data_IF_360874460877
#
_entry.id   IF_360874460877
#
_cell.length_a   1.000
_cell.length_b   1.000
_cell.length_c   1.000
_cell.angle_alpha   90.00
_cell.angle_beta   90.00
_cell.angle_gamma   90.00
#
_symmetry.space_group_name_H-M   'P 1'
#
loop_
_entity.id
_entity.type
_entity.pdbx_description
1 polymer ?
#
# COMPACT_ATOMS: atom_id res chain seq x y z
N UNK A 1 7.25 -7.83 33.97
CA UNK A 1 6.28 -7.90 33.56
C UNK A 1 5.73 -6.23 32.90
N UNK A 2 5.68 -6.13 31.41
CA UNK A 2 5.00 -4.87 31.11
C UNK A 2 5.61 -5.34 29.20
N UNK A 3 4.50 -6.03 28.36
CA UNK A 3 4.75 -5.85 27.19
C UNK A 3 2.87 -5.93 26.84
N UNK A 4 2.47 -4.55 26.91
CA UNK A 4 1.30 -4.71 26.16
C UNK A 4 1.77 -3.82 24.68
N UNK A 5 2.21 -4.84 23.92
CA UNK A 5 2.42 -3.85 22.67
C UNK A 5 1.23 -4.05 21.99
N UNK A 6 0.65 -3.24 21.43
CA UNK A 6 -1.15 -2.72 20.84
C UNK A 6 -1.09 -2.48 19.54
N UNK A 7 -2.19 -2.60 19.24
CA UNK A 7 -2.61 -2.65 17.69
C UNK A 7 -1.57 -1.61 16.94
N UNK A 8 -1.43 -0.45 17.61
CA UNK A 8 -0.76 0.68 17.20
C UNK A 8 0.71 -0.20 16.42
N UNK A 9 1.35 -1.02 17.27
CA UNK A 9 2.33 -1.71 16.78
C UNK A 9 2.29 -2.19 15.50
N UNK A 10 1.21 -2.47 14.89
CA UNK A 10 1.14 -3.56 13.79
C UNK A 10 0.90 -2.20 12.53
N UNK A 11 0.02 -1.38 12.89
CA UNK A 11 -0.22 -0.29 11.85
C UNK A 11 0.94 0.34 11.80
N UNK A 12 2.04 0.63 12.83
CA UNK A 12 3.40 0.69 12.59
C UNK A 12 3.94 -0.05 11.58
N UNK A 13 4.29 -0.93 11.81
CA UNK A 13 5.13 -2.20 10.98
C UNK A 13 4.34 -2.04 9.66
N UNK A 14 3.16 -1.95 9.67
CA UNK A 14 3.08 -2.10 8.23
C UNK A 14 3.22 -0.32 7.64
N UNK A 15 2.79 0.54 8.28
CA UNK A 15 3.72 1.75 7.50
C UNK A 15 5.08 1.73 7.41
N UNK A 16 5.77 1.41 8.53
CA UNK A 16 7.19 1.42 8.11
C UNK A 16 7.45 0.91 6.92
N UNK A 17 7.02 -0.59 6.88
CA UNK A 17 7.84 -0.94 5.04
C UNK A 17 7.06 -0.39 3.85
N UNK A 18 6.03 0.13 3.92
CA UNK A 18 5.78 1.37 2.90
C UNK A 18 6.90 2.24 2.78
N UNK A 19 7.54 3.02 3.71
CA UNK A 19 8.11 3.83 3.92
C UNK A 19 10.08 3.45 3.36
N UNK A 20 9.74 1.84 3.86
CA UNK A 20 11.29 0.94 3.55
C UNK A 20 11.70 1.14 1.76
N UNK A 21 10.04 0.81 1.39
CA UNK A 21 10.31 0.77 -0.56
C UNK A 21 11.23 1.88 -0.88
N UNK A 22 10.17 3.10 -0.65
CA UNK A 22 10.51 4.60 -1.15
C UNK A 22 11.84 4.93 -0.59
N UNK A 23 12.25 4.39 0.29
CA UNK A 23 13.66 4.85 1.03
C UNK A 23 14.87 3.98 0.42
N UNK A 24 14.84 2.80 0.06
CA UNK A 24 15.46 1.68 -1.16
C UNK A 24 15.68 2.44 -2.19
N UNK A 25 14.38 3.06 -2.79
CA UNK A 25 14.87 3.48 -4.09
C UNK A 25 15.22 4.80 -3.98
N UNK A 26 14.95 5.60 -2.70
CA UNK A 26 15.61 6.86 -2.71
C UNK A 26 16.73 6.47 -2.78
N UNK A 27 17.35 5.86 -2.11
CA UNK A 27 18.70 5.65 -1.47
C UNK A 27 19.82 4.84 -2.76
N UNK A 28 19.12 4.78 -3.70
CA UNK A 28 20.11 3.92 -4.97
C UNK A 28 20.41 4.85 -5.84
N UNK A 29 21.54 4.61 -6.48
CA UNK A 29 22.36 6.31 -7.54
C UNK A 29 21.72 5.16 -8.71
N UNK A 30 21.93 3.89 -8.77
CA UNK A 30 21.87 3.10 -9.88
C UNK A 30 20.34 2.71 -10.30
N UNK A 31 19.20 3.75 -11.16
CA UNK A 31 17.90 3.41 -11.16
C UNK A 31 17.64 3.16 -12.30
N UNK A 32 18.56 1.99 -12.98
CA UNK A 32 18.29 1.01 -14.10
C UNK A 32 17.32 0.13 -13.53
N UNK A 33 16.16 0.03 -14.53
CA UNK A 33 15.44 -1.10 -13.97
C UNK A 33 15.66 -2.21 -13.77
N UNK A 34 16.91 -2.77 -14.05
CA UNK A 34 17.60 -4.20 -13.16
C UNK A 34 18.04 -3.92 -12.02
N UNK A 35 18.78 -2.70 -11.85
CA UNK A 35 19.24 -2.42 -10.13
C UNK A 35 18.31 -2.37 -9.33
N UNK A 36 16.86 -1.76 -10.19
CA UNK A 36 15.39 -1.60 -9.06
C UNK A 36 14.98 -3.05 -9.16
N UNK A 37 14.94 -4.13 -9.85
CA UNK A 37 14.08 -5.47 -9.70
C UNK A 37 14.92 -5.93 -8.91
N UNK A 38 16.78 -6.25 -8.96
CA UNK A 38 16.92 -6.68 -7.75
C UNK A 38 17.05 -6.15 -6.66
N UNK A 39 16.47 -5.34 -6.50
CA UNK A 39 16.22 -4.72 -4.83
C UNK A 39 15.25 -5.34 -4.08
N UNK A 40 14.44 -6.16 -4.99
CA UNK A 40 12.86 -6.79 -4.58
C UNK A 40 13.10 -8.43 -5.65
N UNK A 41 14.24 -8.88 -5.34
CA UNK A 41 14.40 -10.52 -6.27
C UNK A 41 13.41 -11.67 -5.14
N UNK A 42 13.93 -10.95 -3.73
CA UNK A 42 12.86 -11.81 -3.09
C UNK A 42 11.86 -11.56 -2.94
N UNK A 43 11.02 -11.18 -3.95
CA UNK A 43 10.00 -11.37 -3.47
C UNK A 43 9.36 -12.50 -5.13
N UNK A 44 7.89 -13.25 -4.77
CA UNK A 44 7.29 -13.76 -5.24
C UNK A 44 6.07 -13.11 -5.97
N UNK A 45 6.60 -12.81 -7.24
CA UNK A 45 5.62 -11.88 -7.88
C UNK A 45 4.46 -12.31 -8.58
N UNK A 46 4.53 -13.49 -8.70
CA UNK A 46 3.77 -13.94 -9.43
C UNK A 46 2.22 -14.40 -8.45
N UNK A 47 2.58 -15.23 -7.03
CA UNK A 47 1.90 -15.39 -6.07
C UNK A 47 1.28 -14.10 -5.84
N UNK A 48 2.30 -13.05 -5.77
CA UNK A 48 1.37 -11.72 -4.94
C UNK A 48 0.39 -10.89 -5.66
N UNK A 49 0.64 -11.02 -7.48
CA UNK A 49 -0.19 -10.59 -8.01
C UNK A 49 -1.46 -11.15 -8.04
N UNK A 50 -1.59 -12.12 -7.89
CA UNK A 50 -3.44 -13.34 -7.49
C UNK A 50 -3.66 -13.06 -6.53
N UNK A 51 -3.11 -13.24 -5.08
CA UNK A 51 -3.48 -13.09 -4.17
C UNK A 51 -3.49 -11.90 -3.58
N UNK A 52 -3.18 -10.21 -4.16
CA UNK A 52 -3.63 -9.20 -4.01
C UNK A 52 -5.01 -8.98 -4.36
N UNK A 53 -5.88 -10.01 -4.78
CA UNK A 53 -7.28 -9.82 -4.88
C UNK A 53 -8.34 -10.33 -3.45
N UNK A 54 -6.95 -10.42 -2.67
CA UNK A 54 -7.48 -11.15 -1.46
C UNK A 54 -7.25 -10.19 -0.21
N UNK A 55 -6.97 -8.91 -0.69
CA UNK A 55 -6.87 -7.80 0.62
C UNK A 55 -7.40 -7.45 1.26
N UNK A 56 -7.48 -7.72 2.30
CA UNK A 56 -8.53 -7.56 3.53
C UNK A 56 -8.22 -7.69 5.19
N UNK A 57 -8.93 -7.36 5.66
CA UNK A 57 -9.14 -8.02 7.35
C UNK A 57 -9.93 -8.95 7.31
N UNK A 58 -9.84 -10.11 7.70
CA UNK A 58 -10.22 -11.25 8.48
C UNK A 58 -10.29 -11.50 9.66
N UNK A 59 -11.89 -11.42 10.23
CA UNK A 59 -11.88 -12.25 11.60
C UNK A 59 -12.08 -13.89 11.52
N UNK A 60 -11.37 -13.97 12.50
CA UNK A 60 -11.33 -15.19 12.76
C UNK A 60 -12.25 -15.84 13.77
N UNK A 61 -13.35 -16.63 13.50
CA UNK A 61 -14.39 -17.09 14.04
C UNK A 61 -14.25 -17.89 15.29
N UNK A 62 -14.61 -17.99 16.74
CA UNK A 62 -14.28 -18.83 17.32
C UNK A 62 -13.18 -18.21 18.70
N UNK A 63 -12.42 -17.11 17.74
CA UNK A 63 -11.47 -16.49 18.92
C UNK A 63 -11.88 -14.87 19.71
N UNK A 64 -10.77 -14.95 20.71
CA UNK A 64 -11.52 -13.70 21.04
C UNK A 64 -10.24 -12.50 20.62
N UNK A 65 -10.59 -11.97 19.16
CA UNK A 65 -10.18 -10.72 18.33
C UNK A 65 -8.95 -10.98 17.87
N UNK A 66 -8.94 -12.53 17.73
CA UNK A 66 -7.98 -12.74 16.54
C UNK A 66 -8.43 -12.89 15.06
N UNK A 67 -7.13 -12.59 13.97
CA UNK A 67 -7.46 -11.93 12.82
C UNK A 67 -6.33 -12.30 11.91
N UNK A 68 -6.77 -12.17 10.53
CA UNK A 68 -5.54 -12.54 9.63
C UNK A 68 -5.86 -11.39 8.81
N UNK A 69 -4.89 -10.80 8.37
CA UNK A 69 -5.03 -9.44 7.61
C UNK A 69 -3.89 -9.87 6.26
N UNK A 70 -4.62 -9.55 5.06
CA UNK A 70 -3.36 -9.49 3.39
C UNK A 70 -3.66 -8.10 3.69
N UNK A 71 -2.63 -7.28 3.92
CA UNK A 71 -2.64 -6.38 3.24
C UNK A 71 -1.44 -5.78 1.88
N UNK A 72 -1.56 -5.17 0.94
CA UNK A 72 -0.97 -4.95 -0.32
C UNK A 72 -0.55 -3.61 -0.51
N UNK A 73 0.29 -3.44 -1.29
CA UNK A 73 1.11 -2.43 -1.67
C UNK A 73 1.11 -1.72 -2.94
N UNK A 74 0.87 -1.82 -4.06
CA UNK A 74 1.23 -1.33 -5.49
C UNK A 74 1.93 -0.73 -5.10
N UNK A 75 3.19 -0.64 -5.76
CA UNK A 75 4.41 0.32 -6.18
C UNK A 75 4.33 0.45 -7.74
N UNK A 76 4.36 1.63 -8.54
CA UNK A 76 4.88 2.15 -9.14
C UNK A 76 6.09 2.95 -9.41
N UNK A 77 7.37 2.51 -9.61
CA UNK A 77 8.35 3.40 -9.95
C UNK A 77 8.27 3.41 -11.81
N UNK A 78 9.17 4.22 -12.14
CA UNK A 78 10.11 4.97 -13.32
C UNK A 78 11.50 4.96 -13.39
N UNK A 79 12.09 4.15 -14.31
CA UNK A 79 13.58 4.37 -13.73
C UNK A 79 14.07 5.00 -14.94
N UNK A 80 15.80 4.97 -14.52
CA UNK A 80 16.55 6.65 -15.27
C UNK A 80 16.19 5.97 -16.56
N UNK A 81 15.89 4.89 -17.73
CA UNK A 81 15.75 4.38 -19.09
C UNK A 81 14.38 4.81 -19.02
N UNK A 82 13.31 5.30 -18.67
CA UNK A 82 11.92 5.16 -18.87
C UNK A 82 11.34 4.16 -18.59
N UNK A 83 11.29 3.24 -18.50
CA UNK A 83 10.67 1.74 -17.95
C UNK A 83 9.84 2.25 -16.89
N UNK A 84 8.51 1.94 -17.15
CA UNK A 84 7.96 1.29 -15.93
C UNK A 84 7.54 0.40 -15.21
N UNK A 85 7.79 0.16 -13.98
CA UNK A 85 8.04 -1.18 -13.28
C UNK A 85 6.73 -1.22 -12.05
N UNK A 86 6.07 -2.29 -12.05
CA UNK A 86 5.13 -2.43 -11.14
C UNK A 86 5.69 -3.78 -9.91
N UNK A 87 5.95 -3.22 -8.74
CA UNK A 87 6.12 -4.18 -7.79
C UNK A 87 4.27 -3.79 -7.31
N UNK A 88 4.18 -5.33 -6.62
CA UNK A 88 3.20 -5.56 -5.65
C UNK A 88 3.56 -6.58 -4.59
N UNK A 89 3.76 -5.84 -3.37
CA UNK A 89 4.07 -6.44 -2.05
C UNK A 89 2.44 -6.25 -1.05
N UNK A 90 3.03 -7.88 -0.57
CA UNK A 90 1.74 -8.26 0.41
C UNK A 90 2.47 -9.18 1.51
N UNK A 91 1.68 -8.04 2.63
CA UNK A 91 2.08 -8.63 4.16
C UNK A 91 1.06 -9.09 4.84
N UNK A 92 1.16 -10.50 5.06
CA UNK A 92 0.15 -11.72 5.59
C UNK A 92 0.26 -11.21 7.17
N UNK A 93 -0.28 -10.78 7.81
CA UNK A 93 -0.57 -10.88 9.31
C UNK A 93 -1.29 -11.41 10.13
N UNK A 94 -1.22 -12.11 11.02
CA UNK A 94 -1.73 -12.83 11.75
C UNK A 94 -1.54 -12.72 13.59
N UNK A 95 -3.06 -13.01 14.02
CA UNK A 95 -2.70 -12.67 15.64
C UNK A 95 -3.93 -13.70 16.16
N UNK A 96 -3.85 -14.84 16.73
CA UNK A 96 -4.65 -15.94 17.19
C UNK A 96 -5.48 -15.15 18.25
N UNK A 97 -4.89 -13.75 18.93
CA UNK A 97 -5.85 -13.58 20.36
C UNK A 97 -5.96 -12.03 20.14
N UNK A 98 -5.85 -11.05 19.13
CA UNK A 98 -6.10 -10.09 18.76
C UNK A 98 -4.98 -9.08 19.68
N UNK A 99 -3.72 -9.68 19.87
CA UNK A 99 -2.90 -8.93 20.32
C UNK A 99 -1.23 -8.94 20.25
N UNK A 100 -0.63 -10.11 19.79
CA UNK A 100 0.55 -10.34 19.35
C UNK A 100 0.28 -10.72 17.84
N UNK A 101 0.55 -9.92 17.21
CA UNK A 101 1.20 -10.15 15.52
C UNK A 101 2.10 -10.70 14.55
N UNK A 102 2.07 -11.91 13.66
CA UNK A 102 3.02 -12.34 13.39
C UNK A 102 2.99 -11.85 12.04
N UNK A 103 3.95 -11.14 11.58
CA UNK A 103 3.51 -10.65 9.97
C UNK A 103 4.89 -11.58 9.00
N UNK A 104 4.70 -11.51 8.12
CA UNK A 104 5.57 -11.88 6.71
C UNK A 104 4.91 -11.28 5.67
N UNK A 105 6.17 -10.92 5.29
CA UNK A 105 6.10 -10.24 3.79
C UNK A 105 6.10 -11.72 2.41
N UNK A 106 5.60 -11.87 1.72
CA UNK A 106 5.32 -12.98 0.14
C UNK A 106 6.70 -12.79 -0.26
N UNK A 107 7.26 -13.86 0.02
CA UNK A 107 8.56 -13.95 -0.63
C UNK A 107 8.93 -15.31 -1.61
N UNK A 108 9.76 -15.78 -2.13
CA UNK A 108 10.69 -17.01 -2.62
C UNK A 108 9.85 -17.66 -1.76
N UNK A 109 9.77 -19.09 -2.08
CA UNK A 109 9.03 -20.37 -1.13
C UNK A 109 7.16 -20.49 -0.48
N UNK A 110 7.01 -19.29 -1.14
CA UNK A 110 5.68 -18.88 -0.61
C UNK A 110 4.98 -19.22 -1.98
N UNK A 111 3.69 -19.75 -1.60
CA UNK A 111 3.01 -20.10 -3.05
C UNK A 111 1.63 -19.74 -2.42
N UNK A 112 0.80 -18.99 -4.00
CA UNK A 112 -0.68 -18.81 -3.84
C UNK A 112 -1.06 -19.04 -5.11
N UNK A 113 -1.82 -20.62 -5.36
CA UNK A 113 -2.23 -21.12 -6.72
C UNK A 113 -4.02 -21.91 -6.20
N UNK A 114 -4.65 -21.76 -7.13
CA UNK A 114 -6.06 -22.07 -7.02
C UNK A 114 -6.68 -21.25 -5.57
N UNK A 115 -6.38 -20.34 -5.24
CA UNK A 115 -6.77 -19.89 -3.44
C UNK A 115 -6.27 -20.65 -2.51
N UNK A 116 -4.89 -21.58 -2.78
CA UNK A 116 -4.95 -21.55 -1.63
C UNK A 116 -3.14 -21.24 -1.14
N UNK A 117 -3.28 -20.43 0.36
CA UNK A 117 -1.96 -19.58 0.11
C UNK A 117 -1.28 -20.84 0.92
N UNK A 118 0.08 -20.67 0.88
CA UNK A 118 0.62 -21.55 1.77
C UNK A 118 2.19 -20.84 1.78
N UNK A 119 3.03 -20.26 3.19
CA UNK A 119 3.67 -19.46 3.74
C UNK A 119 4.47 -20.77 5.05
N UNK A 120 5.21 -21.57 4.45
CA UNK A 120 6.24 -21.95 5.19
C UNK A 120 6.50 -21.47 6.54
N UNK A 121 7.36 -20.63 6.41
CA UNK A 121 7.82 -19.69 7.59
C UNK A 121 6.48 -19.61 8.38
N UNK A 122 5.26 -19.63 8.37
CA UNK A 122 4.68 -18.96 9.29
C UNK A 122 3.55 -20.93 9.62
N UNK A 123 3.88 -21.78 8.92
CA UNK A 123 3.34 -23.05 9.20
C UNK A 123 1.91 -22.64 8.66
N UNK A 124 1.68 -21.77 7.88
CA UNK A 124 0.34 -21.22 7.70
C UNK A 124 -0.17 -21.87 6.08
N UNK A 125 -1.54 -22.34 6.02
CA UNK A 125 -1.86 -22.97 4.94
C UNK A 125 -3.46 -22.28 4.90
N UNK A 126 -3.87 -21.48 3.78
CA UNK A 126 -5.56 -20.97 3.92
C UNK A 126 -6.04 -21.21 2.57
N UNK A 127 -6.90 -21.19 2.40
CA UNK A 127 -7.87 -21.61 1.07
C UNK A 127 -9.02 -20.32 1.10
N UNK A 128 -8.72 -19.36 0.48
CA UNK A 128 -9.63 -18.35 0.01
C UNK A 128 -10.65 -18.77 -0.96
N UNK A 129 -12.10 -18.67 -0.46
CA UNK A 129 -13.53 -18.60 -1.33
C UNK A 129 -14.29 -17.48 -1.03
N UNK A 130 -14.73 -17.19 -2.37
CA UNK A 130 -15.17 -15.86 -2.90
C UNK A 130 -16.65 -16.62 -2.73
N UNK A 131 -17.59 -16.28 -1.83
CA UNK A 131 -18.66 -16.45 -1.99
C UNK A 131 -20.14 -15.55 -2.03
N UNK A 132 -19.80 -14.20 -1.66
CA UNK A 132 -20.91 -12.92 -1.45
C UNK A 132 -22.04 -13.31 -0.61
N UNK A 133 -21.84 -13.90 0.48
CA UNK A 133 -23.55 -14.27 1.00
C UNK A 133 -23.47 -13.15 2.54
N UNK A 134 -24.39 -12.74 2.57
CA UNK A 134 -25.11 -11.57 3.55
C UNK A 134 -24.03 -10.72 3.99
N UNK A 135 -23.07 -9.91 2.73
CA UNK A 135 -22.14 -8.92 2.69
C UNK A 135 -20.80 -9.82 2.80
N UNK A 136 -20.96 -11.03 3.40
CA UNK A 136 -19.36 -11.44 3.29
C UNK A 136 -18.57 -11.59 2.19
N UNK A 137 -17.60 -11.24 1.53
CA UNK A 137 -16.71 -11.29 0.12
C UNK A 137 -16.42 -12.62 -0.16
N UNK A 138 -15.35 -13.06 1.71
CA UNK A 138 -14.14 -13.51 1.30
C UNK A 138 -14.30 -14.86 2.29
N UNK A 139 -14.45 -16.30 2.40
CA UNK A 139 -14.20 -17.19 3.65
C UNK A 139 -13.23 -17.54 3.41
N UNK A 140 -12.05 -17.70 4.63
CA UNK A 140 -10.91 -18.21 4.37
C UNK A 140 -11.17 -19.50 5.38
N UNK A 141 -10.66 -20.79 4.91
CA UNK A 141 -10.33 -22.02 5.50
C UNK A 141 -9.24 -22.73 6.03
N UNK A 142 -8.92 -22.96 6.93
CA UNK A 142 -6.99 -23.63 6.68
C UNK A 142 -6.59 -23.65 8.30
N UNK A 143 -5.54 -23.68 8.50
CA UNK A 143 -4.39 -23.59 9.81
C UNK A 143 -3.40 -22.53 9.83
N UNK A 144 -3.01 -22.51 11.21
CA UNK A 144 -1.67 -21.91 11.13
C UNK A 144 -1.02 -22.47 11.97
N UNK A 145 0.07 -23.68 12.22
CA UNK A 145 0.54 -24.81 12.91
C UNK A 145 -0.41 -25.60 12.89
N UNK A 146 -0.76 -26.00 14.24
CA UNK A 146 -1.95 -27.35 14.98
C UNK A 146 -3.64 -26.72 14.54
N UNK A 147 -3.68 -24.74 14.99
CA UNK A 147 -4.86 -24.15 14.70
C UNK A 147 -5.60 -23.82 13.94
N UNK A 148 -6.66 -24.67 13.65
CA UNK A 148 -8.08 -24.42 12.33
C UNK A 148 -8.02 -22.64 12.59
N UNK A 149 -7.98 -22.36 11.46
CA UNK A 149 -8.19 -21.25 10.85
C UNK A 149 -10.21 -20.95 10.36
N UNK A 150 -11.03 -20.64 10.72
CA UNK A 150 -12.26 -20.20 9.32
C UNK A 150 -11.92 -18.66 10.16
N UNK A 151 -12.95 -17.79 8.70
CA UNK A 151 -12.25 -16.38 8.81
C UNK A 151 -13.56 -15.99 7.86
N UNK A 152 -13.58 -14.63 7.92
CA UNK A 152 -14.29 -13.85 6.80
C UNK A 152 -14.00 -12.28 6.83
N UNK A 153 -14.00 -12.03 5.03
CA UNK A 153 -14.23 -10.52 4.99
C UNK A 153 -15.52 -9.98 4.57
N UNK A 154 -15.76 -8.85 5.03
CA UNK A 154 -16.64 -7.90 4.21
C UNK A 154 -15.60 -6.97 3.34
N UNK A 155 -15.00 -6.82 3.37
CA UNK A 155 -13.89 -5.92 2.49
C UNK A 155 -13.26 -6.23 0.97
N UNK A 156 -13.56 -5.63 -0.08
CA UNK A 156 -13.37 -5.55 -1.18
C UNK A 156 -12.06 -4.37 -1.51
N UNK A 157 -10.81 -4.81 -2.18
CA UNK A 157 -9.74 -3.98 -2.68
C UNK A 157 -10.45 -3.29 -3.57
N UNK A 158 -10.11 -2.24 -3.58
CA UNK A 158 -10.74 -1.47 -4.39
C UNK A 158 -9.18 -0.84 -5.87
N UNK A 159 -9.25 -1.35 -7.11
CA UNK A 159 -7.84 -1.20 -7.67
C UNK A 159 -8.12 0.74 -7.75
N UNK A 160 -6.75 1.26 -8.23
CA UNK A 160 -6.74 2.67 -8.34
C UNK A 160 -7.55 3.15 -9.48
N UNK A 161 -7.72 1.96 -10.61
CA UNK A 161 -8.12 2.24 -11.86
C UNK A 161 -9.72 3.22 -11.48
N UNK A 162 -10.35 3.03 -10.26
CA UNK A 162 -11.75 3.09 -9.54
C UNK A 162 -11.42 4.64 -9.80
N UNK A 163 -10.53 4.99 -9.56
CA UNK A 163 -10.43 6.53 -9.27
C UNK A 163 -9.74 7.48 -10.37
N UNK A 164 -9.66 6.76 -11.23
CA UNK A 164 -9.77 7.12 -12.72
C UNK A 164 -10.47 8.95 -12.99
N UNK A 165 -10.20 10.09 -12.90
CA UNK A 165 -10.47 11.11 -12.89
C UNK A 165 -9.81 12.35 -13.09
N UNK A 166 -10.29 13.41 -12.99
CA UNK A 166 -9.76 14.72 -13.16
C UNK A 166 -10.36 15.09 -12.03
N UNK A 167 -9.59 15.64 -10.47
CA UNK A 167 -10.11 16.05 -9.35
C UNK A 167 -10.16 17.73 -9.52
N UNK A 168 -11.45 18.51 -9.01
CA UNK A 168 -10.88 20.30 -8.93
C UNK A 168 -11.24 20.37 -7.21
N UNK A 169 -10.89 21.57 -7.33
CA UNK A 169 -11.06 22.21 -5.96
C UNK A 169 -12.23 22.31 -5.01
N UNK A 170 -12.93 21.60 -4.70
CA UNK A 170 -14.43 22.28 -4.76
C UNK A 170 -14.92 22.70 -3.11
N UNK A 171 -14.25 24.50 -3.26
CA UNK A 171 -14.69 25.58 -2.30
C UNK A 171 -14.09 25.57 -1.45
N UNK A 172 -12.95 26.35 -0.84
CA UNK A 172 -12.57 26.99 0.04
C UNK A 172 -11.66 27.93 0.24
N UNK A 173 -11.55 28.91 1.01
CA UNK A 173 -10.21 30.48 0.55
C UNK A 173 -9.69 29.70 0.29
N UNK A 174 -8.28 30.31 -0.87
CA UNK A 174 -9.17 31.38 -1.59
C UNK A 174 -10.17 31.09 -2.88
N UNK A 175 -11.12 32.14 -3.48
CA UNK A 175 -12.33 31.73 -4.34
C UNK A 175 -12.08 30.89 -5.78
N UNK A 176 -10.32 31.41 -5.95
CA UNK A 176 -9.82 31.79 -7.19
C UNK A 176 -9.16 30.07 -7.28
N UNK A 177 -9.64 29.34 -6.62
CA UNK A 177 -9.33 27.36 -6.75
C UNK A 177 -10.62 27.09 -7.14
N UNK A 178 -11.67 27.16 -6.80
CA UNK A 178 -12.83 26.97 -7.45
C UNK A 178 -12.89 26.52 -9.08
N UNK A 179 -12.99 25.70 -9.16
CA UNK A 179 -13.19 24.77 -10.15
C UNK A 179 -11.89 24.18 -11.30
N UNK A 180 -10.71 24.45 -10.53
CA UNK A 180 -9.51 24.17 -11.30
C UNK A 180 -8.64 22.74 -10.71
N UNK A 181 -8.14 22.54 -11.53
CA UNK A 181 -7.88 21.08 -11.89
C UNK A 181 -7.01 20.56 -10.46
N UNK A 182 -6.53 20.34 -9.91
CA UNK A 182 -5.60 19.63 -8.63
C UNK A 182 -4.79 18.18 -8.98
N UNK A 183 -5.65 17.48 -9.46
CA UNK A 183 -5.67 16.00 -9.19
C UNK A 183 -5.78 15.59 -10.92
N UNK A 184 -4.76 14.75 -11.30
CA UNK A 184 -5.40 14.22 -12.65
C UNK A 184 -4.81 12.32 -12.58
N UNK A 185 -5.43 11.53 -12.49
CA UNK A 185 -5.68 10.24 -12.68
C UNK A 185 -5.73 9.59 -13.74
N UNK A 186 -4.92 9.42 -14.92
CA UNK A 186 -5.34 8.94 -15.73
C UNK A 186 -5.08 7.69 -16.12
N UNK A 187 -5.96 6.54 -16.87
CA UNK A 187 -6.22 5.79 -17.24
C UNK A 187 -4.88 4.84 -17.96
N UNK A 188 -4.53 5.68 -18.85
CA UNK A 188 -3.26 5.13 -20.09
C UNK A 188 -2.36 4.18 -19.80
N UNK A 189 -2.44 3.01 -19.91
CA UNK A 189 -1.30 1.79 -20.39
C UNK A 189 -0.40 1.49 -18.97
N UNK A 190 -0.27 2.59 -18.13
CA UNK A 190 0.39 2.52 -16.67
C UNK A 190 -0.65 3.97 -16.17
N UNK A 191 -0.99 3.34 -15.20
CA UNK A 191 -1.82 4.28 -14.56
C UNK A 191 -0.72 6.25 -14.04
N UNK A 192 -1.16 6.95 -14.88
CA UNK A 192 -0.50 8.01 -14.75
C UNK A 192 -1.00 8.85 -14.01
N UNK A 193 -0.13 9.67 -12.55
CA UNK A 193 -0.51 10.77 -11.89
C UNK A 193 -0.29 12.02 -12.02
N UNK A 194 -0.79 13.05 -12.22
CA UNK A 194 -0.60 14.76 -11.64
C UNK A 194 -1.14 15.21 -11.50
N UNK A 195 -0.30 16.30 -10.20
CA UNK A 195 -0.74 16.70 -9.03
C UNK A 195 -0.20 17.94 -9.26
N UNK A 196 -1.26 19.06 -9.15
CA UNK A 196 -0.83 20.33 -8.44
C UNK A 196 -0.19 20.88 -7.21
N UNK A 197 0.78 21.63 -7.07
CA UNK A 197 1.32 22.26 -5.84
C UNK A 197 1.34 23.65 -6.03
N UNK A 198 0.30 24.18 -5.25
CA UNK A 198 0.45 25.78 -5.21
C UNK A 198 -0.41 26.62 -6.23
N UNK A 199 -0.89 27.80 -6.41
CA UNK A 199 -1.97 28.94 -6.66
C UNK A 199 -1.23 28.69 -8.28
N UNK A 200 -0.12 28.25 -8.68
CA UNK A 200 0.60 29.01 -10.33
C UNK A 200 0.84 28.13 -10.89
N UNK A 201 1.47 26.65 -10.52
CA UNK A 201 2.02 25.53 -10.89
C UNK A 201 1.09 24.77 -12.46
N UNK A 202 1.62 24.94 -13.16
CA UNK A 202 0.68 23.78 -14.20
C UNK A 202 0.68 22.28 -13.42
N UNK A 203 -0.06 21.08 -13.91
CA UNK A 203 0.07 19.53 -13.50
C UNK A 203 1.28 19.17 -13.66
N UNK A 204 2.40 18.32 -12.81
CA UNK A 204 3.61 17.81 -12.84
C UNK A 204 3.26 16.07 -12.94
N UNK A 205 3.26 15.93 -13.65
CA UNK A 205 3.73 14.15 -13.87
C UNK A 205 4.42 13.54 -12.28
N UNK A 206 4.22 12.57 -11.81
CA UNK A 206 4.27 11.87 -10.28
C UNK A 206 5.18 10.83 -11.03
N UNK A 207 6.23 10.56 -11.42
CA UNK A 207 6.91 9.27 -11.54
C UNK A 207 6.53 7.62 -10.84
N UNK A 208 6.84 7.99 -9.88
CA UNK A 208 6.82 6.82 -8.56
C UNK A 208 5.85 6.82 -7.60
N UNK A 209 5.09 6.25 -7.27
CA UNK A 209 4.01 6.36 -6.23
C UNK A 209 3.85 4.42 -5.48
N UNK A 210 2.96 5.15 -4.43
CA UNK A 210 2.29 3.73 -3.78
C UNK A 210 1.28 3.33 -3.79
N UNK A 211 0.30 2.12 -3.72
CA UNK A 211 -0.96 2.44 -3.50
C UNK A 211 -1.50 1.61 -2.68
N UNK A 212 -2.40 1.27 -1.53
CA UNK A 212 -2.80 0.50 -0.84
C UNK A 212 -4.27 0.45 -1.01
N UNK A 213 -4.68 -0.69 -1.37
CA UNK A 213 -6.27 -0.88 -2.00
C UNK A 213 -7.44 -1.05 -0.80
N UNK A 214 -6.92 -1.32 0.03
CA UNK A 214 -7.20 -1.83 1.67
C UNK A 214 -8.14 -0.43 2.29
N UNK A 215 -7.03 0.70 1.87
CA UNK A 215 -7.22 1.97 2.83
C UNK A 215 -7.41 2.94 1.67
N UNK A 216 -7.63 2.91 0.44
CA UNK A 216 -7.15 3.86 -0.64
C UNK A 216 -6.57 4.87 -0.94
N UNK A 217 -5.34 4.55 -0.02
CA UNK A 217 -4.38 5.79 0.18
C UNK A 217 -3.19 5.78 -0.69
N UNK A 218 -2.80 6.69 -1.22
CA UNK A 218 -1.72 6.72 -1.96
C UNK A 218 -0.79 7.57 -1.88
N UNK A 219 0.49 7.42 -1.93
CA UNK A 219 1.45 7.99 -1.57
C UNK A 219 2.88 8.37 -2.82
N UNK A 220 3.23 9.30 -2.96
CA UNK A 220 4.29 9.71 -3.49
C UNK A 220 5.31 10.91 -2.98
N UNK A 221 6.31 11.18 -3.49
CA UNK A 221 7.11 12.23 -3.18
C UNK A 221 7.26 13.34 -4.17
N UNK A 222 6.73 14.27 -3.99
CA UNK A 222 6.82 15.60 -4.53
C UNK A 222 8.19 16.27 -5.13
N UNK A 223 9.29 15.98 -3.88
CA UNK A 223 10.41 16.73 -4.17
C UNK A 223 11.22 15.70 -3.13
N UNK A 224 12.11 16.23 -2.78
CA UNK A 224 13.38 15.85 -1.78
C UNK A 224 12.66 16.23 -0.58
N UNK A 225 11.95 17.04 -0.28
CA UNK A 225 11.83 17.40 1.50
C UNK A 225 10.46 17.57 1.57
N UNK A 226 9.43 16.87 0.33
CA UNK A 226 8.08 16.70 0.25
C UNK A 226 7.45 15.37 0.14
N UNK A 227 6.41 14.81 0.52
CA UNK A 227 5.79 13.59 0.54
C UNK A 227 4.32 13.95 0.36
N UNK A 228 3.39 13.44 -0.27
CA UNK A 228 2.17 13.73 -0.85
C UNK A 228 1.51 12.41 -0.43
N UNK A 229 0.38 12.26 0.50
CA UNK A 229 -0.53 11.79 0.80
C UNK A 229 -1.91 11.84 -0.10
N UNK A 230 -2.26 11.18 -0.55
CA UNK A 230 -4.00 11.33 -0.93
C UNK A 230 -4.57 10.14 -0.45
N UNK A 231 -5.97 10.82 0.03
CA UNK A 231 -6.93 9.64 0.52
C UNK A 231 -7.91 9.61 -0.60
N UNK A 232 -8.07 8.78 -1.60
CA UNK A 232 -9.00 8.72 -2.18
C UNK A 232 -10.66 8.19 -1.88
N UNK A 233 -11.29 8.27 -2.41
CA UNK A 233 -12.87 8.17 -2.03
C UNK A 233 -13.96 8.27 -3.02
N UNK A 234 -15.11 8.57 -2.82
CA UNK A 234 -16.32 8.82 -2.95
C UNK A 234 -17.21 9.90 -2.12
N UNK A 235 -17.87 11.06 -3.16
CA UNK A 235 -18.33 12.19 -2.15
C UNK A 235 -19.90 12.09 -2.83
N UNK A 236 -21.01 10.75 -2.41
CA UNK A 236 -22.17 10.77 -2.53
C UNK A 236 -23.21 11.50 -3.92
N UNK A 237 -23.49 12.37 -4.06
CA UNK A 237 -23.87 13.06 -5.06
C UNK A 237 -23.24 13.44 -6.12
N UNK A 238 -21.36 13.75 -5.46
CA UNK A 238 -20.32 14.42 -6.42
C UNK A 238 -19.17 14.01 -6.62
N UNK A 239 -19.75 12.14 -7.26
CA UNK A 239 -18.90 11.16 -7.32
C UNK A 239 -17.58 11.13 -6.93
N UNK A 240 -16.37 11.54 -7.57
CA UNK A 240 -14.93 11.06 -7.19
C UNK A 240 -14.55 11.93 -6.01
N UNK A 241 -14.10 11.74 -4.82
CA UNK A 241 -13.33 12.58 -4.16
C UNK A 241 -12.08 11.94 -3.67
N UNK A 242 -11.20 13.19 -3.40
CA UNK A 242 -9.72 12.77 -2.81
C UNK A 242 -9.61 14.25 -1.41
N UNK A 243 -8.64 13.85 -0.33
CA UNK A 243 -8.18 14.37 -0.08
C UNK A 243 -6.45 14.68 -0.09
N UNK A 244 -5.92 15.65 -0.02
CA UNK A 244 -4.44 16.09 -0.38
C UNK A 244 -3.73 16.55 1.02
N UNK A 245 -3.02 15.79 1.35
CA UNK A 245 -1.78 15.97 2.65
C UNK A 245 -0.28 16.33 2.19
N UNK A 246 -0.22 17.35 2.86
CA UNK A 246 1.56 17.52 2.07
C UNK A 246 2.43 17.76 3.55
N UNK A 247 3.20 16.70 3.45
CA UNK A 247 4.20 16.61 4.59
C UNK A 247 5.67 17.48 4.04
N UNK A 248 6.06 18.06 4.56
CA UNK A 248 7.13 18.43 4.52
C UNK A 248 8.24 17.43 5.57
N UNK A 249 9.24 17.11 4.81
CA UNK A 249 10.17 16.04 5.77
C UNK A 249 11.15 16.80 6.17
N UNK A 250 11.22 17.24 7.70
CA UNK A 250 12.12 17.74 8.36
C UNK A 250 13.32 17.30 7.92
N UNK A 251 14.96 18.17 7.35
CA UNK A 251 15.77 17.59 7.17
C UNK A 251 16.81 16.51 8.22
N UNK A 252 16.66 17.68 9.70
CA UNK A 252 17.17 16.76 10.86
C UNK A 252 16.42 15.75 11.51
N UNK A 253 15.22 15.47 11.06
CA UNK A 253 14.87 13.59 11.60
C UNK A 253 15.51 13.06 10.13
N UNK A 254 16.06 13.22 8.85
CA UNK A 254 16.43 12.65 7.83
C UNK A 254 17.80 12.33 7.98
N UNK A 255 18.61 13.19 8.74
CA UNK A 255 19.56 13.24 9.58
C UNK A 255 20.14 12.48 10.58
N UNK A 256 19.05 12.08 11.86
CA UNK A 256 19.19 11.32 12.18
C UNK A 256 18.62 9.77 11.77
N UNK A 257 17.62 9.81 10.68
CA UNK A 257 17.62 8.64 10.60
C UNK A 257 18.69 8.04 9.96
N UNK A 258 19.77 8.66 9.47
CA UNK A 258 21.04 8.53 8.28
C UNK A 258 20.86 8.59 7.21
N UNK A 259 20.02 9.36 6.49
CA UNK A 259 19.36 9.55 5.27
C UNK A 259 20.35 10.88 5.19
N UNK A 260 20.90 11.49 5.37
CA UNK A 260 22.12 12.68 4.95
C UNK A 260 23.67 11.89 4.96
N UNK A 261 24.59 11.93 4.70
CA UNK A 261 25.80 11.93 4.02
C UNK A 261 26.50 13.06 4.20
N UNK A 262 27.01 13.76 5.12
CA UNK A 262 27.47 15.27 4.56
C UNK A 262 28.74 14.59 3.63
N UNK A 263 28.52 15.63 2.62
CA UNK A 263 29.49 15.62 1.32
C UNK A 263 30.53 16.19 1.98
N UNK A 264 31.94 16.00 1.82
CA UNK A 264 32.91 16.44 2.24
C UNK A 264 32.89 17.86 1.42
N UNK A 265 33.44 18.92 2.29
CA UNK A 265 33.37 20.38 1.65
C UNK A 265 35.05 20.18 0.76
#
# INVERSE_FOLDING_TARGET
MNHSTSNVDLAISVCRQHESVMQRFASTDDRSAEALLSLFSDMNLSASRDLATYTGYYEIKGTNGGFLTLDTTDTRLISDDHQVIYLRRIVVAYSADGKKVQCHSIKEGDSFDGGLLVVPDMNLSIQFVRSYIEGTIVQIFGKVGDTELVGSTRFNPVPLSTFVGRYKFRSGKPKEWKDKEVLTILPKDDLSLAVKFEDKGALSAVDSFTYNPAMYVMTFRQNESSECILMLGTAGANGLACSITVKNLDTDELTKAGLAETLPT
#
